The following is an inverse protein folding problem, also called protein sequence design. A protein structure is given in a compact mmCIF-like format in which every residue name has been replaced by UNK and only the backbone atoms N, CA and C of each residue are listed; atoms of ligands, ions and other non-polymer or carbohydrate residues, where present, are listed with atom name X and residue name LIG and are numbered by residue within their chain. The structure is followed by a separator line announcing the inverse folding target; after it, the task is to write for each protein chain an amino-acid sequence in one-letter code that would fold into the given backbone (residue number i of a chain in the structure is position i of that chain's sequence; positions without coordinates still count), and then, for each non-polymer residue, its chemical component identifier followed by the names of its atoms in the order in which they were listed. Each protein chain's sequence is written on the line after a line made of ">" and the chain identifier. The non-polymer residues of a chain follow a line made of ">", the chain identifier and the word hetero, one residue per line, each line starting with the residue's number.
data_IF_170829355770
#
_entry.id   IF_170829355770
#
_cell.length_a   1.000
_cell.length_b   1.000
_cell.length_c   1.000
_cell.angle_alpha   90.00
_cell.angle_beta   90.00
_cell.angle_gamma   90.00
#
_symmetry.space_group_name_H-M   'P 1'
#
loop_
_entity.id
_entity.type
_entity.pdbx_description
1 polymer ?
#
# COMPACT_ATOMS: atom_id res chain seq x y z
N UNK A 1 -15.89 -13.40 5.57
CA UNK A 1 -15.03 -13.60 4.91
C UNK A 1 -13.94 -13.22 5.22
N UNK A 2 -13.12 -14.07 4.66
CA UNK A 2 -11.48 -14.41 5.33
C UNK A 2 -10.78 -13.18 4.60
N UNK A 3 -9.56 -12.92 5.41
CA UNK A 3 -8.47 -11.76 5.41
C UNK A 3 -7.86 -12.40 4.39
N UNK A 4 -7.67 -11.45 3.10
CA UNK A 4 -7.27 -11.65 2.07
C UNK A 4 -5.47 -11.30 1.67
N UNK A 5 -4.49 -12.35 1.90
CA UNK A 5 -3.51 -12.02 1.58
C UNK A 5 -2.97 -10.87 0.86
N UNK A 6 -2.06 -10.35 0.97
CA UNK A 6 -1.61 -8.79 -0.30
C UNK A 6 -0.05 -8.84 -0.05
N UNK A 7 0.34 -8.87 -1.74
CA UNK A 7 1.72 -8.90 -1.65
C UNK A 7 2.39 -7.64 -0.71
N UNK A 8 3.73 -7.84 0.02
CA UNK A 8 4.25 -7.11 0.78
C UNK A 8 5.24 -5.68 0.31
N UNK A 9 5.62 -6.16 -0.70
CA UNK A 9 5.91 -4.96 -1.79
C UNK A 9 4.77 -3.91 -2.13
N UNK A 10 5.12 -2.45 -1.08
CA UNK A 10 4.23 -1.41 -1.08
C UNK A 10 4.59 -1.07 -2.26
N UNK A 11 4.88 -1.45 -3.73
CA UNK A 11 4.37 -0.72 -5.09
C UNK A 11 3.43 -1.69 -6.02
N UNK A 12 3.39 -3.09 -5.63
CA UNK A 12 2.70 -4.33 -5.70
C UNK A 12 1.24 -4.38 -5.46
N UNK A 13 1.51 -4.61 -3.72
CA UNK A 13 0.09 -4.95 -3.23
C UNK A 13 -0.71 -5.72 -3.98
N UNK A 14 -0.76 -6.48 -5.08
CA UNK A 14 -1.55 -7.40 -5.12
C UNK A 14 -2.48 -8.38 -4.09
N UNK A 15 -3.37 -8.78 -4.80
CA UNK A 15 -4.00 -10.19 -3.76
C UNK A 15 -3.25 -11.04 -4.21
N UNK A 16 -2.52 -12.22 -3.51
CA UNK A 16 -2.27 -13.26 -3.51
C UNK A 16 -3.27 -14.49 -3.21
N UNK A 17 -3.32 -15.29 -4.29
CA UNK A 17 -4.28 -16.28 -4.01
C UNK A 17 -4.09 -17.87 -4.86
N UNK A 18 -2.89 -17.78 -5.38
CA UNK A 18 -2.53 -19.50 -5.74
C UNK A 18 -1.02 -19.71 -5.10
N UNK A 19 -0.15 -19.09 -5.20
CA UNK A 19 1.47 -19.06 -4.66
C UNK A 19 2.16 -18.09 -4.51
N UNK A 20 2.66 -18.09 -3.76
CA UNK A 20 3.46 -16.82 -2.81
C UNK A 20 4.82 -17.62 -2.18
N UNK A 21 5.78 -16.04 -1.79
CA UNK A 21 6.62 -16.74 -1.28
C UNK A 21 6.48 -16.00 0.43
N UNK A 22 6.89 -17.05 1.08
CA UNK A 22 6.56 -16.52 2.59
C UNK A 22 7.91 -16.90 3.28
N UNK A 23 8.26 -15.59 4.02
CA UNK A 23 9.41 -15.43 5.10
C UNK A 23 9.05 -15.55 6.46
N UNK A 24 10.73 -16.41 7.36
CA UNK A 24 10.50 -16.39 8.78
C UNK A 24 10.27 -15.02 9.39
N UNK A 25 10.38 -13.76 8.85
CA UNK A 25 10.20 -12.72 9.67
C UNK A 25 8.14 -12.18 9.13
N UNK A 26 7.69 -12.97 8.83
CA UNK A 26 6.29 -12.98 8.97
C UNK A 26 6.06 -12.10 7.44
N UNK A 27 6.77 -11.85 6.46
CA UNK A 27 6.56 -11.15 5.15
C UNK A 27 6.16 -12.32 4.02
N UNK A 28 4.96 -12.08 3.24
CA UNK A 28 4.82 -12.51 2.40
C UNK A 28 4.93 -11.61 0.30
N UNK A 29 5.14 -12.27 -0.54
CA UNK A 29 5.47 -11.90 -2.29
C UNK A 29 4.71 -12.18 -2.88
N UNK A 30 4.29 -11.93 -3.77
CA UNK A 30 3.55 -12.94 -5.12
C UNK A 30 5.03 -13.35 -5.73
N UNK A 31 4.69 -14.37 -6.75
CA UNK A 31 5.88 -14.96 -7.48
C UNK A 31 6.91 -13.67 -8.00
N UNK A 32 6.39 -12.77 -8.77
CA UNK A 32 7.04 -11.81 -9.50
C UNK A 32 7.80 -10.86 -8.73
N UNK A 33 7.47 -10.72 -7.55
CA UNK A 33 7.79 -9.92 -6.54
C UNK A 33 9.50 -10.79 -6.09
N UNK A 34 9.19 -11.71 -5.42
CA UNK A 34 9.94 -12.43 -5.06
C UNK A 34 10.95 -12.73 -5.99
N UNK A 35 11.15 -12.97 -7.33
CA UNK A 35 12.21 -12.97 -8.35
C UNK A 35 12.62 -11.81 -8.49
N UNK A 36 11.99 -10.64 -8.93
CA UNK A 36 12.93 -9.37 -9.11
C UNK A 36 13.13 -8.44 -7.62
N UNK A 37 13.12 -8.85 -6.42
CA UNK A 37 13.74 -8.40 -5.46
C UNK A 37 14.78 -9.38 -4.91
N UNK A 38 15.08 -10.49 -5.28
CA UNK A 38 16.28 -11.26 -5.02
C UNK A 38 15.75 -12.56 -4.14
N UNK A 39 14.50 -12.71 -3.70
CA UNK A 39 14.22 -13.62 -2.78
C UNK A 39 14.39 -15.32 -3.58
N UNK A 40 14.23 -15.06 -4.47
CA UNK A 40 14.10 -16.28 -5.33
C UNK A 40 15.00 -16.80 -5.83
N UNK A 41 16.45 -16.23 -5.59
CA UNK A 41 17.81 -16.97 -5.70
C UNK A 41 18.75 -17.36 -4.87
N UNK A 42 18.89 -18.63 -4.98
CA UNK A 42 19.51 -19.64 -4.00
C UNK A 42 21.19 -18.79 -4.14
N UNK A 43 21.37 -18.48 -5.32
CA UNK A 43 22.57 -18.28 -5.89
C UNK A 43 23.59 -17.31 -5.06
N UNK A 44 22.87 -16.38 -4.41
CA UNK A 44 23.71 -14.80 -4.22
C UNK A 44 23.34 -15.53 -2.52
N UNK A 45 25.05 -15.45 -1.49
CA UNK A 45 25.21 -15.60 -0.27
C UNK A 45 24.60 -15.18 0.88
N UNK A 46 23.49 -14.25 0.69
CA UNK A 46 22.45 -13.14 1.83
C UNK A 46 21.58 -13.17 1.25
N UNK A 47 20.20 -13.95 0.81
CA UNK A 47 18.67 -12.89 0.91
C UNK A 47 18.71 -12.12 1.96
N UNK A 48 17.96 -11.08 1.62
CA UNK A 48 17.18 -10.06 2.66
C UNK A 48 16.50 -9.88 2.31
N UNK A 49 15.16 -9.83 3.79
CA UNK A 49 13.70 -9.51 3.17
C UNK A 49 13.08 -7.66 3.15
N UNK A 50 12.82 -7.89 1.56
CA UNK A 50 12.78 -6.34 0.77
C UNK A 50 11.57 -5.66 1.76
N UNK A 51 10.93 -6.16 2.84
CA UNK A 51 10.09 -5.29 3.32
C UNK A 51 10.82 -4.90 4.74
N UNK A 52 11.68 -5.74 5.49
CA UNK A 52 12.21 -5.36 6.79
C UNK A 52 13.61 -5.51 7.11
N UNK A 53 14.12 -5.47 5.52
CA UNK A 53 15.96 -5.37 5.64
C UNK A 53 16.60 -6.72 6.86
N UNK A 54 15.58 -7.68 7.20
CA UNK A 54 15.98 -8.82 7.49
C UNK A 54 16.77 -10.16 7.10
N UNK A 55 18.04 -10.19 7.60
CA UNK A 55 18.82 -11.23 6.62
C UNK A 55 18.26 -12.66 6.58
N UNK A 56 18.10 -13.41 5.40
CA UNK A 56 16.84 -14.46 5.66
C UNK A 56 18.22 -15.69 5.19
N UNK A 57 19.57 -16.01 5.77
CA UNK A 57 20.48 -16.69 5.86
C UNK A 57 20.09 -18.42 5.14
N UNK A 58 18.98 -19.40 6.44
CA UNK A 58 18.89 -19.97 5.82
C UNK A 58 17.70 -20.56 4.86
N UNK A 59 17.97 -21.94 4.58
CA UNK A 59 16.77 -21.91 3.22
C UNK A 59 15.56 -21.85 3.00
N UNK A 60 15.26 -22.35 4.39
CA UNK A 60 13.69 -22.19 4.67
C UNK A 60 13.63 -21.25 5.24
N UNK A 61 14.11 -19.88 5.26
CA UNK A 61 13.93 -18.59 5.74
C UNK A 61 13.27 -17.93 4.55
N UNK A 62 12.74 -18.28 3.22
CA UNK A 62 12.01 -17.97 1.98
C UNK A 62 11.45 -19.16 1.40
N UNK A 63 10.61 -19.47 1.25
CA UNK A 63 9.71 -20.72 0.95
C UNK A 63 8.70 -20.44 -0.07
N UNK A 64 8.53 -20.92 -1.16
CA UNK A 64 7.33 -20.93 -2.23
C UNK A 64 6.03 -21.76 -1.40
N UNK A 65 4.76 -21.53 -0.92
CA UNK A 65 4.09 -22.22 -0.68
C UNK A 65 2.99 -21.55 -1.51
N UNK A 66 1.98 -22.97 -1.92
CA UNK A 66 0.18 -23.16 -2.29
C UNK A 66 -0.77 -22.67 -1.33
N UNK A 67 -1.10 -21.34 -1.39
CA UNK A 67 -1.81 -20.51 -0.55
C UNK A 67 -3.38 -21.67 0.09
N UNK A 68 -3.58 -22.02 -1.10
CA UNK A 68 -5.31 -23.52 -0.97
C UNK A 68 -4.64 -24.77 -1.56
N UNK A 69 -4.00 -25.96 -0.80
CA UNK A 69 -3.30 -26.56 -0.71
C UNK A 69 -4.46 -27.87 -1.03
N UNK A 70 -4.31 -28.88 -2.03
CA UNK A 70 -5.77 -29.52 -1.70
C UNK A 70 -5.91 -30.35 -0.77
N UNK A 71 -7.11 -30.97 -0.02
CA UNK A 71 -7.27 -31.57 0.82
C UNK A 71 -6.25 -32.93 1.42
N UNK A 72 -6.01 -33.73 0.04
CA UNK A 72 -4.88 -34.78 0.49
C UNK A 72 -3.08 -34.09 0.83
N UNK A 73 -3.03 -32.62 -0.20
CA UNK A 73 -2.17 -32.32 0.61
C UNK A 73 -1.99 -32.31 2.17
N UNK A 74 -2.71 -31.34 2.20
CA UNK A 74 -2.86 -31.24 4.03
C UNK A 74 -3.17 -32.39 4.87
N UNK A 75 -3.70 -33.65 4.79
CA UNK A 75 -3.50 -34.50 4.76
C UNK A 75 -2.11 -35.20 5.11
N UNK A 76 -1.32 -35.64 3.93
CA UNK A 76 -0.60 -35.83 3.62
C UNK A 76 0.98 -35.38 4.53
N UNK A 77 0.57 -33.81 4.46
CA UNK A 77 2.05 -33.17 5.34
C UNK A 77 1.56 -33.29 6.71
N UNK A 78 0.70 -33.54 6.98
CA UNK A 78 0.09 -33.53 8.91
C UNK A 78 -0.08 -34.63 9.28
N UNK A 79 0.48 -36.10 8.03
CA UNK A 79 0.01 -37.37 9.02
C UNK A 79 1.33 -37.57 9.33
N UNK A 80 1.86 -38.22 10.46
CA UNK A 80 3.58 -38.65 10.75
C UNK A 80 3.90 -37.61 11.59
N UNK A 81 3.32 -36.65 11.85
CA UNK A 81 3.65 -35.31 12.70
C UNK A 81 3.05 -35.58 14.45
N UNK A 82 3.66 -35.08 15.72
CA UNK A 82 3.19 -35.28 16.95
C UNK A 82 2.37 -34.12 16.91
N UNK A 83 0.98 -34.01 17.72
CA UNK A 83 -0.07 -33.28 17.99
C UNK A 83 0.77 -31.79 18.59
N UNK A 84 2.05 -32.06 19.23
CA UNK A 84 2.86 -31.14 19.51
C UNK A 84 3.60 -30.19 18.41
N UNK A 85 4.04 -30.64 17.79
CA UNK A 85 4.38 -29.85 16.29
C UNK A 85 3.33 -29.19 15.42
N UNK A 86 2.00 -30.12 15.35
CA UNK A 86 0.80 -29.88 14.38
C UNK A 86 0.40 -28.24 15.28
N UNK A 87 0.50 -29.02 16.65
CA UNK A 87 -0.52 -27.63 17.41
C UNK A 87 1.24 -26.05 17.35
N UNK A 88 2.34 -26.11 17.60
CA UNK A 88 3.30 -25.30 16.99
C UNK A 88 2.99 -24.29 15.86
N UNK A 89 2.95 -25.33 14.77
CA UNK A 89 2.57 -25.02 13.05
C UNK A 89 1.47 -24.00 13.36
N UNK A 90 0.26 -24.33 13.65
CA UNK A 90 -0.63 -23.79 13.89
C UNK A 90 -0.81 -22.65 14.40
N UNK A 91 0.16 -22.27 15.90
CA UNK A 91 0.03 -20.96 16.34
C UNK A 91 1.12 -20.15 15.42
N UNK A 92 1.91 -20.73 14.72
CA UNK A 92 2.77 -20.08 13.85
C UNK A 92 2.41 -19.39 12.86
N UNK A 93 0.95 -20.34 12.31
CA UNK A 93 0.29 -19.77 10.90
C UNK A 93 -0.75 -18.42 11.51
N UNK A 94 -0.81 -18.85 12.84
CA UNK A 94 -2.09 -17.89 13.67
C UNK A 94 -1.62 -16.52 13.73
N UNK A 95 -0.25 -16.81 14.00
CA UNK A 95 0.93 -15.38 14.34
C UNK A 95 0.76 -14.27 13.15
N UNK A 96 1.13 -15.25 11.99
CA UNK A 96 1.34 -14.90 10.66
C UNK A 96 0.31 -14.43 9.99
N UNK A 97 -0.76 -14.74 10.17
CA UNK A 97 -2.28 -13.84 9.78
C UNK A 97 -2.83 -12.62 11.19
N UNK A 98 -2.51 -12.68 11.95
CA UNK A 98 -2.50 -11.54 13.25
C UNK A 98 -1.53 -10.51 12.46
N UNK A 99 -0.11 -10.61 12.52
CA UNK A 99 0.64 -9.74 11.98
C UNK A 99 0.31 -9.19 10.34
N UNK A 100 -0.14 -9.99 9.51
CA UNK A 100 -0.37 -9.56 8.11
C UNK A 100 -1.56 -8.75 8.08
N UNK A 101 -2.90 -8.85 9.22
CA UNK A 101 -3.69 -8.16 9.47
C UNK A 101 -3.15 -6.94 10.09
N UNK A 102 -2.93 -6.96 11.33
CA UNK A 102 -2.27 -5.66 11.41
C UNK A 102 -1.33 -5.10 10.70
N UNK A 103 -0.78 -5.50 9.51
CA UNK A 103 0.04 -4.21 8.92
C UNK A 103 -0.82 -4.09 7.94
N UNK A 104 -2.11 -4.29 7.60
CA UNK A 104 -3.28 -3.83 6.52
C UNK A 104 -4.02 -3.12 7.23
N UNK A 105 -4.29 -3.09 8.19
CA UNK A 105 -4.78 -2.35 8.89
C UNK A 105 -3.95 -1.01 8.97
N UNK A 106 -2.62 -0.48 9.33
CA UNK A 106 -1.71 0.18 9.72
C UNK A 106 -1.73 0.69 8.51
N UNK A 107 -1.50 0.17 7.08
CA UNK A 107 -1.33 0.78 5.78
C UNK A 107 -2.73 1.27 5.29
N UNK A 108 -3.82 1.05 5.56
CA UNK A 108 -5.35 1.88 5.42
C UNK A 108 -5.38 2.72 5.98
N UNK A 109 -4.72 2.73 7.57
CA UNK A 109 -5.00 4.15 7.99
C UNK A 109 -3.97 5.08 7.61
N UNK A 110 -2.81 4.83 7.14
CA UNK A 110 -1.97 5.57 6.43
C UNK A 110 -2.39 6.45 5.34
N UNK A 111 -3.08 5.35 4.11
CA UNK A 111 -3.33 5.96 3.52
C UNK A 111 -5.13 6.98 3.17
N UNK A 112 -5.19 6.65 4.25
CA UNK A 112 -6.92 7.44 4.59
C UNK A 112 -6.53 8.99 4.92
N UNK A 113 -5.26 9.05 6.23
CA UNK A 113 -4.62 9.49 6.18
C UNK A 113 -4.07 10.83 5.39
N UNK A 114 -3.08 10.17 4.21
CA UNK A 114 -2.28 10.94 3.45
C UNK A 114 -3.54 11.58 2.37
N UNK A 115 -4.29 10.66 2.02
CA UNK A 115 -5.88 10.89 1.63
C UNK A 115 -6.00 11.90 2.05
N UNK A 116 -6.74 12.46 2.93
CA UNK A 116 -7.38 13.54 3.90
C UNK A 116 -6.28 14.76 3.83
N UNK A 117 -5.25 14.41 4.08
CA UNK A 117 -4.30 15.54 4.01
C UNK A 117 -4.32 16.14 2.28
N UNK A 118 -4.09 15.42 1.32
CA UNK A 118 -4.20 16.08 0.36
C UNK A 118 -5.36 16.41 -0.24
N UNK A 119 -6.57 16.08 0.25
CA UNK A 119 -7.75 16.40 0.32
C UNK A 119 -8.09 18.13 0.73
N UNK A 120 -7.43 18.06 2.08
CA UNK A 120 -7.83 19.30 2.67
C UNK A 120 -6.74 20.47 1.93
N UNK A 121 -5.04 20.11 1.80
CA UNK A 121 -4.74 20.81 0.22
C UNK A 121 -5.09 21.33 -0.69
N UNK A 122 -5.75 20.19 -1.54
CA UNK A 122 -6.26 20.88 -2.64
C UNK A 122 -7.79 21.72 -2.55
N UNK A 123 -8.52 21.51 -1.57
CA UNK A 123 -9.88 22.48 -1.18
C UNK A 123 -8.83 23.43 -1.06
N UNK A 124 -8.13 23.96 0.31
CA UNK A 124 -7.24 25.29 0.24
C UNK A 124 -7.02 25.83 -1.13
N UNK A 125 -6.22 25.10 -1.89
CA UNK A 125 -6.23 25.49 -3.00
C UNK A 125 -6.90 26.12 -3.94
N UNK A 126 -8.23 25.44 -3.88
CA UNK A 126 -9.39 26.00 -4.79
C UNK A 126 -10.04 26.97 -3.92
N UNK A 127 -9.75 27.18 -2.90
CA UNK A 127 -10.63 28.78 -2.24
C UNK A 127 -9.48 30.05 -2.42
N UNK A 128 -8.29 29.58 -2.87
CA UNK A 128 -7.45 30.69 -3.14
C UNK A 128 -7.73 30.89 -4.62
N UNK A 129 -7.80 30.13 -5.63
CA UNK A 129 -8.15 30.55 -6.88
C UNK A 129 -9.34 31.23 -7.52
N UNK A 130 -10.47 30.56 -6.43
CA UNK A 130 -11.80 31.49 -6.02
C UNK A 130 -11.47 32.79 -5.68
N UNK A 131 -11.11 33.51 -4.74
CA UNK A 131 -10.76 34.70 -3.87
C UNK A 131 -9.74 34.88 -4.82
N UNK A 132 -8.39 34.83 -5.54
CA UNK A 132 -7.79 35.53 -6.62
C UNK A 132 -8.47 35.58 -7.64
N UNK A 133 -9.33 34.62 -8.10
CA UNK A 133 -10.17 35.47 -9.44
C UNK A 133 -11.46 36.38 -9.38
N UNK A 134 -12.02 36.51 -8.02
CA UNK A 134 -12.80 37.13 -7.32
C UNK A 134 -12.30 38.65 -7.08
N UNK A 135 -11.12 38.82 -7.33
CA UNK A 135 -10.32 40.48 -6.73
C UNK A 135 -9.74 40.79 -7.99
N UNK A 136 -9.55 39.93 -8.87
CA UNK A 136 -9.24 40.21 -10.16
C UNK A 136 -10.70 40.84 -11.22
N UNK A 137 -12.05 40.06 -10.56
CA UNK A 137 -13.01 40.44 -11.24
C UNK A 137 -13.71 41.65 -11.01
N UNK A 138 -13.02 42.03 -9.53
CA UNK A 138 -13.46 43.05 -9.01
C UNK A 138 -12.48 44.09 -9.60
N UNK A 139 -11.25 44.02 -9.53
CA UNK A 139 -10.37 45.30 -10.37
C UNK A 139 -10.32 45.47 -11.58
N UNK A 140 -11.22 44.47 -12.40
CA UNK A 140 -11.32 44.92 -13.60
C UNK A 140 -12.24 45.86 -13.50
N UNK A 141 -13.85 45.51 -13.34
CA UNK A 141 -15.26 45.88 -12.86
C UNK A 141 -14.45 47.55 -12.27
N UNK A 142 -13.94 47.66 -11.35
CA UNK A 142 -13.36 49.60 -10.90
C UNK A 142 -12.57 50.37 -12.17
N UNK A 143 -11.70 49.40 -12.66
CA UNK A 143 -10.86 50.15 -14.16
C UNK A 143 -12.11 50.05 -15.13
N UNK A 144 -13.36 49.52 -15.33
CA UNK A 144 -14.15 49.84 -16.68
C UNK A 144 -15.17 51.18 -16.08
N UNK A 145 -15.29 50.93 -14.37
CA UNK A 145 -16.20 52.01 -14.14
C UNK A 145 -15.56 53.27 -14.33
N UNK A 146 -14.19 53.40 -14.10
CA UNK A 146 -13.51 54.66 -14.13
C UNK A 146 -13.13 55.17 -15.51
N UNK A 147 -13.05 54.30 -16.37
CA UNK A 147 -12.93 54.57 -17.27
C UNK A 147 -14.41 54.90 -18.18
N UNK A 148 -15.41 54.85 -17.71
CA UNK A 148 -16.93 55.49 -18.42
C UNK A 148 -17.24 56.51 -17.56
N UNK A 149 -16.70 56.66 -16.33
CA UNK A 149 -17.30 57.88 -15.70
C UNK A 149 -15.63 58.99 -16.69
N UNK A 150 -14.70 58.43 -16.63
CA UNK A 150 -13.65 59.40 -17.55
C UNK A 150 -14.39 59.87 -18.98
N UNK A 151 -14.80 58.87 -19.58
CA UNK A 151 -15.31 59.19 -20.95
C UNK A 151 -16.52 60.17 -20.71
N UNK A 152 -17.21 59.60 -20.11
CA UNK A 152 -18.82 60.91 -19.92
C UNK A 152 -18.39 61.78 -19.05
N UNK A 153 -17.35 62.57 -18.41
CA UNK A 153 -16.73 63.90 -18.25
C UNK A 153 -15.82 64.60 -19.37
N UNK A 154 -15.87 63.46 -20.52
CA UNK A 154 -14.97 64.67 -21.42
C UNK A 154 -16.04 64.87 -22.94
N UNK A 155 -17.05 64.59 -22.60
CA UNK A 155 -17.71 64.45 -23.77
C UNK A 155 -17.90 66.43 -23.99
N UNK A 156 -17.45 67.18 -25.06
CA UNK A 156 -18.00 68.57 -25.25
C UNK A 156 -19.73 68.29 -25.61
N UNK A 157 -20.03 69.54 -25.28
CA UNK A 157 -21.33 70.43 -25.80
C UNK A 157 -22.26 69.94 -27.17
#
# INVERSE_FOLDING_TARGET
>A
MDFTLRCNSLKCRTLLSDRAVVTTCSHIFCIACSSNLGLSKVDSAVRVCPACDTPLRNPDDAVETCLDPTEDYKTSVLSGLSPTIVMECAGRALAFYSYQTTQEVMYQEYLAKSLTEKYAMLNSQMDKVVHDANTEIAGLRDKLQGRFAHNQASRPY
#
